data_IF_638944442274
#
_entry.id   IF_638944442274
#
_cell.length_a   1.000
_cell.length_b   1.000
_cell.length_c   1.000
_cell.angle_alpha   90.00
_cell.angle_beta   90.00
_cell.angle_gamma   90.00
#
_symmetry.space_group_name_H-M   'P 1'
#
loop_
_entity.id
_entity.type
_entity.pdbx_description
1 polymer ?
#
# COMPACT_ATOMS: atom_id res chain seq x y z
N UNK A 1 -79.20 31.70 17.27
CA UNK A 1 -78.67 32.84 18.68
C UNK A 1 -77.46 32.86 18.57
N UNK A 2 -76.68 33.61 18.00
CA UNK A 2 -75.86 34.68 18.97
C UNK A 2 -74.32 34.06 18.53
N UNK A 3 -72.83 34.59 18.25
CA UNK A 3 -72.08 35.31 18.59
C UNK A 3 -70.85 34.47 18.56
N UNK A 4 -69.65 34.73 17.26
CA UNK A 4 -68.23 35.41 17.42
C UNK A 4 -67.73 35.00 19.17
N UNK A 5 -66.73 34.64 18.57
CA UNK A 5 -65.05 35.08 19.46
C UNK A 5 -64.31 34.75 18.65
N UNK A 6 -63.14 35.56 18.42
CA UNK A 6 -61.79 35.26 17.86
C UNK A 6 -61.17 35.39 19.30
N UNK A 7 -60.20 34.18 19.54
CA UNK A 7 -59.23 34.64 20.34
C UNK A 7 -57.44 33.80 19.58
N UNK A 8 -56.64 35.47 18.99
CA UNK A 8 -55.75 35.06 18.74
C UNK A 8 -54.72 34.06 20.12
N UNK A 9 -53.98 32.97 19.94
CA UNK A 9 -52.97 32.70 20.54
C UNK A 9 -51.93 32.46 20.02
N UNK A 10 -50.91 33.63 20.39
CA UNK A 10 -49.43 33.46 19.24
C UNK A 10 -48.26 32.18 20.55
N UNK A 11 -47.87 31.23 20.10
CA UNK A 11 -46.92 30.23 20.29
C UNK A 11 -46.49 29.38 19.55
N UNK A 12 -45.32 29.57 18.45
CA UNK A 12 -43.98 29.64 19.00
C UNK A 12 -43.69 28.05 18.59
N UNK A 13 -42.46 27.79 17.75
CA UNK A 13 -41.66 26.75 17.53
C UNK A 13 -41.81 25.55 17.12
N UNK A 14 -41.57 24.58 16.10
CA UNK A 14 -40.47 24.63 15.84
C UNK A 14 -40.86 23.40 13.82
N UNK A 15 -40.12 24.25 13.38
CA UNK A 15 -39.89 23.45 12.52
C UNK A 15 -39.43 21.66 12.15
N UNK A 16 -40.04 20.55 11.77
CA UNK A 16 -39.05 19.67 11.78
C UNK A 16 -39.40 19.38 10.61
N UNK A 17 -38.11 19.42 10.15
CA UNK A 17 -37.35 19.01 8.68
C UNK A 17 -38.05 17.68 8.37
N UNK A 18 -38.65 17.14 7.07
CA UNK A 18 -38.45 16.11 6.60
C UNK A 18 -37.82 16.93 5.49
N UNK A 19 -36.51 15.34 5.59
CA UNK A 19 -35.81 15.55 4.11
C UNK A 19 -34.61 14.35 4.65
N UNK A 20 -35.42 13.23 4.15
CA UNK A 20 -34.52 12.03 4.28
C UNK A 20 -33.64 12.21 2.97
N UNK A 21 -32.39 12.02 3.26
CA UNK A 21 -31.83 12.04 1.98
C UNK A 21 -29.61 12.28 2.32
N UNK A 22 -29.48 11.69 2.02
CA UNK A 22 -27.83 11.40 2.12
C UNK A 22 -26.92 10.95 3.41
N UNK A 23 -27.58 9.87 4.09
CA UNK A 23 -26.70 8.69 4.20
C UNK A 23 -25.55 8.71 3.22
N UNK A 24 -24.45 9.73 3.06
CA UNK A 24 -23.58 9.53 1.83
C UNK A 24 -22.43 9.19 3.11
N UNK A 25 -22.26 7.79 3.16
CA UNK A 25 -21.32 7.23 3.82
C UNK A 25 -20.55 7.20 1.98
N UNK A 26 -19.13 7.46 2.07
CA UNK A 26 -18.44 7.29 0.89
C UNK A 26 -18.41 5.90 1.25
N UNK A 27 -18.80 4.78 0.64
CA UNK A 27 -18.30 3.92 0.30
C UNK A 27 -16.89 3.89 -0.21
N UNK A 28 -16.07 3.50 0.51
CA UNK A 28 -14.40 3.62 -0.28
C UNK A 28 -14.14 2.60 -1.19
N UNK A 29 -14.13 2.42 -2.46
CA UNK A 29 -14.47 1.62 -3.13
C UNK A 29 -12.68 0.71 -2.63
N UNK A 30 -12.95 -0.19 -2.18
CA UNK A 30 -11.21 -0.88 -2.25
C UNK A 30 -10.96 -1.23 -3.58
N UNK A 31 -9.99 -0.65 -3.91
CA UNK A 31 -9.49 -0.95 -5.52
C UNK A 31 -9.16 -2.56 -4.93
N UNK A 32 -9.84 -3.64 -5.95
CA UNK A 32 -10.06 -4.87 -6.12
C UNK A 32 -8.32 -4.66 -7.05
N UNK A 33 -7.53 -5.25 -6.63
CA UNK A 33 -6.49 -5.49 -7.86
C UNK A 33 -6.86 -6.82 -8.18
N UNK A 34 -6.65 -7.04 -9.54
CA UNK A 34 -6.58 -7.78 -10.72
C UNK A 34 -5.55 -9.09 -10.13
N UNK A 35 -6.02 -10.80 -10.19
CA UNK A 35 -5.36 -11.36 -9.70
C UNK A 35 -4.49 -11.48 -10.71
N UNK A 36 -2.64 -12.04 -10.47
CA UNK A 36 -2.11 -11.70 -11.62
C UNK A 36 -0.68 -11.21 -11.10
N UNK A 37 0.08 -10.36 -11.81
CA UNK A 37 1.34 -9.81 -11.50
C UNK A 37 1.51 -8.62 -11.96
N UNK A 38 1.70 -7.79 -11.10
CA UNK A 38 2.15 -6.56 -10.97
C UNK A 38 3.20 -6.20 -11.38
N UNK A 39 3.89 -5.91 -12.52
CA UNK A 39 5.43 -5.96 -12.40
C UNK A 39 6.45 -4.64 -12.97
N UNK A 40 7.38 -3.99 -12.65
CA UNK A 40 8.25 -2.81 -13.64
C UNK A 40 9.16 -3.53 -14.11
N UNK A 41 9.40 -3.39 -15.71
CA UNK A 41 10.27 -3.87 -16.24
C UNK A 41 11.62 -3.13 -15.57
N UNK A 42 12.68 -4.08 -15.66
CA UNK A 42 14.22 -3.93 -15.45
C UNK A 42 15.09 -2.74 -16.23
N UNK A 43 14.87 -1.82 -15.20
CA UNK A 43 15.64 -0.09 -15.97
C UNK A 43 16.42 -0.19 -14.85
N UNK A 44 17.96 0.25 -15.02
CA UNK A 44 18.88 0.41 -14.07
C UNK A 44 18.98 -0.42 -13.29
N UNK A 45 18.75 -1.69 -13.13
CA UNK A 45 18.69 -2.63 -11.75
C UNK A 45 17.99 -2.86 -10.96
N UNK A 46 17.02 -2.03 -11.32
CA UNK A 46 15.66 -2.49 -10.15
C UNK A 46 14.32 -2.43 -10.84
N UNK A 47 14.25 -3.91 -9.77
CA UNK A 47 12.83 -4.08 -10.24
C UNK A 47 11.87 -4.72 -9.13
N UNK A 48 10.68 -4.48 -9.76
CA UNK A 48 9.57 -5.11 -8.38
C UNK A 48 8.89 -5.59 -9.05
N UNK A 49 8.00 -7.16 -8.41
CA UNK A 49 7.01 -7.69 -9.09
C UNK A 49 6.15 -7.58 -7.50
N UNK A 50 4.57 -7.35 -7.72
CA UNK A 50 3.70 -7.60 -6.57
C UNK A 50 2.19 -8.99 -7.13
N UNK A 51 2.47 -9.76 -6.50
CA UNK A 51 2.01 -10.76 -7.41
C UNK A 51 0.37 -10.90 -5.94
N UNK A 52 -0.55 -11.06 -6.48
CA UNK A 52 -1.55 -11.37 -6.45
C UNK A 52 -2.99 -12.02 -6.46
N UNK A 53 -3.32 -12.86 -5.85
CA UNK A 53 -4.69 -14.08 -5.42
C UNK A 53 -5.71 -13.51 -4.85
N UNK A 54 -6.91 -13.82 -5.63
CA UNK A 54 -8.52 -13.18 -5.08
C UNK A 54 -8.24 -12.34 -4.45
N UNK A 55 -7.54 -11.38 -4.93
CA UNK A 55 -8.02 -9.52 -4.62
C UNK A 55 -7.04 -9.62 -3.28
N UNK A 56 -5.88 -9.93 -3.00
CA UNK A 56 -5.09 -10.04 -1.64
C UNK A 56 -3.62 -10.07 -2.12
N UNK A 57 -2.61 -9.52 -1.86
CA UNK A 57 -1.03 -9.63 -1.93
C UNK A 57 -0.85 -11.57 -1.54
N UNK A 58 0.06 -11.55 -2.28
CA UNK A 58 0.64 -13.32 -2.24
C UNK A 58 1.91 -13.56 -2.21
N UNK A 59 2.95 -12.23 -2.77
CA UNK A 59 4.07 -12.68 -3.10
C UNK A 59 4.42 -10.83 -3.51
N UNK A 60 5.60 -10.77 -3.03
CA UNK A 60 6.66 -9.51 -3.61
C UNK A 60 8.21 -9.81 -3.27
N UNK A 61 8.32 -9.92 -5.08
CA UNK A 61 9.88 -9.44 -5.36
C UNK A 61 10.38 -8.56 -5.41
N UNK A 62 11.82 -8.55 -4.97
CA UNK A 62 12.46 -7.03 -5.55
C UNK A 62 13.54 -7.12 -5.82
N UNK A 63 14.65 -6.40 -7.18
CA UNK A 63 15.82 -6.19 -6.78
C UNK A 63 16.58 -4.83 -6.54
N UNK A 64 17.35 -5.14 -6.00
CA UNK A 64 17.91 -3.75 -5.04
C UNK A 64 19.53 -3.52 -5.24
N UNK A 65 19.93 -2.21 -5.67
CA UNK A 65 21.44 -1.47 -5.24
C UNK A 65 21.43 -0.96 -4.28
N UNK A 66 22.37 -2.03 -3.34
CA UNK A 66 22.83 -1.36 -2.32
C UNK A 66 23.91 0.19 -2.19
N UNK A 67 23.84 1.17 -1.69
CA UNK A 67 24.88 1.99 -1.45
C UNK A 67 25.07 2.51 0.05
N UNK A 68 26.91 2.71 0.12
CA UNK A 68 26.98 3.48 0.69
C UNK A 68 26.61 5.01 1.05
N UNK A 69 26.58 5.64 2.53
CA UNK A 69 26.15 6.93 2.84
C UNK A 69 26.67 8.03 1.35
N UNK A 70 28.33 8.00 0.99
CA UNK A 70 28.68 8.63 0.19
C UNK A 70 28.28 7.88 -1.58
N UNK A 71 27.52 7.36 -1.37
CA UNK A 71 26.86 6.93 -3.53
C UNK A 71 28.18 5.60 -3.56
N UNK A 72 28.72 5.09 -2.84
CA UNK A 72 29.91 3.72 -3.74
C UNK A 72 28.20 3.41 -3.39
N UNK A 73 28.39 1.45 -4.13
CA UNK A 73 28.16 0.56 -4.60
C UNK A 73 28.52 -0.27 -3.00
N UNK A 74 27.89 -0.85 -2.43
CA UNK A 74 28.38 -1.62 -1.36
C UNK A 74 27.23 -3.44 -1.61
N UNK A 75 27.78 -4.44 -1.05
CA UNK A 75 27.13 -5.42 -0.73
C UNK A 75 26.79 -5.77 0.65
N UNK A 76 26.01 -5.99 0.94
CA UNK A 76 25.28 -6.39 2.39
C UNK A 76 25.79 -7.65 2.35
N UNK A 77 26.66 -7.67 3.70
CA UNK A 77 27.95 -8.90 3.74
C UNK A 77 26.86 -10.41 3.57
N UNK A 78 25.74 -10.96 3.87
CA UNK A 78 25.41 -12.16 3.63
C UNK A 78 24.11 -12.45 2.45
N UNK A 79 24.16 -11.84 1.25
CA UNK A 79 23.35 -11.65 0.26
C UNK A 79 23.86 -11.69 -0.94
N UNK A 80 23.89 -12.73 -1.99
CA UNK A 80 24.33 -13.13 -3.34
C UNK A 80 24.13 -12.10 -3.72
N UNK A 81 25.00 -10.91 -4.47
CA UNK A 81 24.63 -9.68 -5.24
C UNK A 81 25.23 -9.90 -6.81
N UNK A 82 24.67 -9.87 -7.92
CA UNK A 82 24.40 -10.10 -9.14
C UNK A 82 25.01 -8.40 -9.81
N UNK A 83 25.79 -7.80 -10.10
CA UNK A 83 26.23 -7.18 -10.96
C UNK A 83 26.21 -6.06 -9.59
N UNK A 84 26.07 -5.64 -8.11
CA UNK A 84 26.02 -4.77 -7.23
C UNK A 84 23.96 -4.99 -6.78
N UNK A 85 23.45 -5.42 -7.65
CA UNK A 85 21.89 -6.09 -7.29
C UNK A 85 21.91 -6.95 -6.11
N UNK A 86 20.67 -6.66 -5.44
CA UNK A 86 20.58 -8.20 -4.50
C UNK A 86 19.33 -7.87 -4.64
N UNK A 87 18.63 -9.62 -5.15
CA UNK A 87 17.12 -10.28 -5.05
C UNK A 87 16.66 -10.08 -3.96
N UNK A 88 15.73 -9.59 -3.36
CA UNK A 88 15.28 -9.82 -1.95
C UNK A 88 13.95 -10.25 -2.62
N UNK A 89 13.88 -11.64 -2.64
CA UNK A 89 12.58 -12.21 -1.97
C UNK A 89 11.84 -12.21 -0.60
N UNK A 90 11.29 -11.33 0.07
CA UNK A 90 10.95 -11.04 1.16
C UNK A 90 9.61 -11.82 1.19
N UNK A 91 9.42 -13.13 1.06
CA UNK A 91 8.51 -14.18 1.91
C UNK A 91 7.70 -13.48 2.91
N UNK A 92 6.12 -12.98 2.33
CA UNK A 92 5.33 -12.84 3.04
C UNK A 92 5.07 -13.91 4.12
N UNK A 93 5.07 -12.87 5.47
CA UNK A 93 4.51 -14.39 6.69
C UNK A 93 3.44 -15.53 6.04
N UNK A 94 3.56 -15.98 6.31
CA UNK A 94 2.58 -17.58 6.25
C UNK A 94 0.63 -16.80 5.76
N UNK A 95 0.34 -15.75 6.33
CA UNK A 95 -0.58 -15.18 5.90
C UNK A 95 -0.83 -14.01 4.94
N UNK A 96 -1.73 -14.35 4.29
CA UNK A 96 -1.90 -13.35 2.82
C UNK A 96 -2.37 -11.87 3.19
N UNK A 97 -1.51 -10.87 2.76
CA UNK A 97 -2.05 -9.42 3.32
C UNK A 97 -3.49 -8.59 2.62
N UNK A 98 -4.23 -8.96 3.60
CA UNK A 98 -5.28 -8.32 3.28
C UNK A 98 -4.98 -6.45 3.14
N UNK A 99 -5.80 -5.75 1.95
CA UNK A 99 -5.66 -4.53 2.14
C UNK A 99 -6.14 -3.05 2.97
N UNK A 100 -6.06 -2.13 3.24
CA UNK A 100 -6.58 -1.55 3.89
C UNK A 100 -7.53 -0.55 3.20
N UNK A 101 -8.62 -0.14 3.88
CA UNK A 101 -9.46 1.03 2.99
C UNK A 101 -9.26 1.57 1.96
N UNK A 102 -7.93 1.95 2.04
CA UNK A 102 -7.70 2.84 1.18
C UNK A 102 -6.25 2.31 0.05
N UNK A 103 -6.67 0.47 -0.34
CA UNK A 103 -5.75 -0.59 -1.01
C UNK A 103 -4.18 -0.57 -0.79
N UNK A 104 -4.09 0.34 0.16
CA UNK A 104 -2.31 0.19 0.79
C UNK A 104 -1.63 -1.17 1.61
N UNK A 105 -0.91 -1.08 1.59
CA UNK A 105 -0.04 -2.19 2.17
C UNK A 105 1.53 -1.80 2.89
N UNK A 106 1.77 -2.09 4.18
CA UNK A 106 2.75 -1.88 4.63
C UNK A 106 3.31 -3.22 5.56
N UNK A 107 4.84 -3.10 5.40
CA UNK A 107 5.39 -4.53 6.01
C UNK A 107 6.52 -4.11 6.27
N UNK A 108 6.72 -4.40 8.09
CA UNK A 108 8.09 -3.61 8.52
C UNK A 108 8.98 -4.86 9.07
N UNK A 109 10.20 -5.16 8.30
CA UNK A 109 10.99 -6.06 9.48
C UNK A 109 10.47 -7.50 8.69
N UNK A 110 10.80 -7.69 7.37
CA UNK A 110 10.43 -8.92 6.51
C UNK A 110 11.79 -10.12 7.10
N UNK A 111 11.62 -10.73 8.54
CA UNK A 111 12.71 -11.71 8.76
C UNK A 111 12.60 -13.07 7.93
N UNK A 112 13.42 -13.38 6.76
CA UNK A 112 12.93 -14.62 6.43
C UNK A 112 14.81 -15.41 6.34
N UNK A 113 14.28 -16.83 7.05
CA UNK A 113 15.41 -17.66 7.00
C UNK A 113 16.06 -17.43 5.84
N UNK A 114 17.57 -17.28 5.38
CA UNK A 114 18.68 -17.02 4.89
C UNK A 114 18.88 -15.73 4.64
N UNK A 115 18.33 -14.92 5.25
CA UNK A 115 18.61 -13.21 5.14
C UNK A 115 19.61 -13.22 6.43
N UNK A 116 20.57 -12.26 6.44
CA UNK A 116 21.25 -11.95 7.69
C UNK A 116 20.37 -11.58 8.54
N UNK A 117 20.65 -11.44 9.96
CA UNK A 117 19.68 -10.97 11.13
C UNK A 117 19.82 -9.25 11.09
N UNK A 118 20.74 -8.95 10.92
CA UNK A 118 21.12 -7.30 10.42
C UNK A 118 20.59 -6.84 9.67
N UNK A 119 20.16 -7.76 8.15
CA UNK A 119 19.20 -6.58 7.55
C UNK A 119 17.45 -6.33 7.46
N UNK A 120 17.53 -5.32 7.78
CA UNK A 120 16.14 -4.03 7.85
C UNK A 120 15.66 -4.28 6.30
N UNK A 121 14.40 -4.58 6.28
CA UNK A 121 13.52 -4.75 5.19
C UNK A 121 12.14 -3.82 5.42
N UNK A 122 11.69 -2.87 4.61
CA UNK A 122 10.85 -2.27 5.14
C UNK A 122 9.82 -2.32 3.69
N UNK A 123 8.86 -2.75 2.94
CA UNK A 123 8.05 -2.21 2.12
C UNK A 123 7.06 -1.97 2.06
N UNK A 124 6.26 -1.14 1.15
CA UNK A 124 5.34 -0.75 2.00
C UNK A 124 4.19 -0.19 -0.01
N UNK A 125 3.08 0.00 0.09
CA UNK A 125 2.54 0.38 -1.16
C UNK A 125 0.96 0.33 -1.51
N UNK A 126 0.69 0.83 -2.21
CA UNK A 126 -0.64 0.82 -2.93
C UNK A 126 -0.83 0.68 -4.08
N UNK A 127 -2.38 0.12 -4.86
CA UNK A 127 -3.43 0.26 -5.56
C UNK A 127 -3.50 1.26 -6.08
N UNK A 128 -3.02 2.10 -7.09
CA UNK A 128 -3.35 3.59 -7.95
C UNK A 128 -4.75 3.31 -8.80
N UNK A 129 -4.40 1.58 -9.17
CA UNK A 129 -6.44 1.11 -9.80
C UNK A 129 -5.88 -0.47 -10.33
N UNK A 130 -7.14 -1.20 -10.39
CA UNK A 130 -7.16 -2.64 -10.78
C UNK A 130 -5.86 -3.29 -11.72
N UNK A 131 -4.87 -1.92 -12.12
CA UNK A 131 -4.37 -2.42 -13.21
C UNK A 131 -2.51 -1.73 -13.21
N UNK A 132 -3.02 -1.56 -11.88
CA UNK A 132 -1.69 -0.48 -11.52
C UNK A 132 -1.22 0.12 -10.27
N UNK A 133 -0.18 -0.19 -9.73
CA UNK A 133 0.22 -0.20 -8.27
C UNK A 133 2.01 0.46 -7.99
N UNK A 134 1.80 1.25 -6.77
CA UNK A 134 3.10 1.87 -6.33
C UNK A 134 4.04 0.99 -5.19
N UNK A 135 5.28 0.45 -5.21
CA UNK A 135 5.81 0.23 -4.13
C UNK A 135 6.92 0.99 -3.92
N UNK A 136 7.54 1.07 -2.71
CA UNK A 136 8.45 1.59 -1.87
C UNK A 136 9.31 0.80 -0.95
N UNK A 137 10.50 0.37 -1.18
CA UNK A 137 11.05 -0.65 -0.65
C UNK A 137 12.92 0.07 -0.16
N UNK A 138 12.67 0.38 1.04
CA UNK A 138 13.85 0.47 1.86
C UNK A 138 14.62 -0.88 2.66
N UNK A 139 15.60 -0.49 2.38
CA UNK A 139 16.25 -1.98 3.06
C UNK A 139 17.88 -1.60 3.23
N UNK A 140 18.09 -2.02 4.89
CA UNK A 140 19.88 -1.63 4.86
C UNK A 140 19.89 -2.82 6.29
N UNK A 141 21.41 -3.14 5.71
CA UNK A 141 22.39 -3.13 6.57
C UNK A 141 23.44 -2.51 7.45
N UNK A 142 23.95 -2.60 8.04
CA UNK A 142 24.84 -1.90 8.95
C UNK A 142 24.88 -0.04 7.83
N UNK A 143 25.99 0.09 7.29
CA UNK A 143 26.20 1.63 6.28
C UNK A 143 25.78 1.14 5.22
N UNK A 144 25.07 0.23 5.01
CA UNK A 144 24.73 0.00 3.25
C UNK A 144 23.22 -0.17 3.76
N UNK A 145 22.78 1.16 2.72
CA UNK A 145 21.00 1.36 2.49
C UNK A 145 21.22 0.97 0.84
N UNK A 146 19.59 0.19 0.63
CA UNK A 146 19.21 0.58 -0.90
C UNK A 146 17.78 1.39 -0.62
N UNK A 147 17.26 1.98 -1.53
CA UNK A 147 15.51 2.55 -1.99
C UNK A 147 15.15 2.45 -3.20
N UNK A 148 14.41 1.90 -3.44
CA UNK A 148 13.24 1.31 -4.13
C UNK A 148 12.44 1.92 -4.57
N UNK A 149 11.48 2.90 -5.21
CA UNK A 149 10.36 3.76 -5.27
C UNK A 149 9.66 2.93 -6.81
N UNK A 150 8.98 2.06 -7.22
CA UNK A 150 8.52 1.70 -8.37
C UNK A 150 7.05 2.49 -8.23
N UNK A 151 6.91 3.18 -8.82
CA UNK A 151 5.86 4.96 -9.30
C UNK A 151 4.88 4.38 -9.86
N UNK A 152 5.06 3.32 -11.33
CA UNK A 152 4.24 2.55 -12.07
C UNK A 152 4.13 1.22 -12.05
N UNK A 153 4.41 0.13 -11.18
CA UNK A 153 4.12 -1.45 -11.58
C UNK A 153 2.54 -1.31 -12.21
N UNK A 154 2.86 -2.01 -13.49
CA UNK A 154 1.89 -2.57 -14.47
C UNK A 154 1.33 -3.90 -14.12
N UNK A 155 -0.13 -4.44 -14.61
CA UNK A 155 -0.07 -5.41 -14.63
C UNK A 155 0.15 -5.94 -15.99
N UNK A 156 0.50 -7.18 -15.96
CA UNK A 156 0.76 -7.93 -17.11
C UNK A 156 -0.24 -9.39 -17.33
#
# INVERSE_FOLDING_TARGET
>A
MKRSKRYLFVGLLTAAIAAAGLASSPAIAKIKPRNGDYVQEWNNGTAAAIQTDRGRIWHIGVALRFKLPNGTPCSPGSLPSYDGVVVLDPALPNTTIGLNRRSGFRFTEIRRKGFSPFLKINVSGRFLSRNKAKIYVKASEGTCKAHLSGKRLRFQ
#
